data_IF_188607505444
#
_entry.id   IF_188607505444
#
_cell.length_a   1.000
_cell.length_b   1.000
_cell.length_c   1.000
_cell.angle_alpha   90.00
_cell.angle_beta   90.00
_cell.angle_gamma   90.00
#
_symmetry.space_group_name_H-M   'P 1'
#
loop_
_entity.id
_entity.type
_entity.pdbx_description
1 polymer ?
#
# COMPACT_ATOMS: atom_id res chain seq x y z
N UNK A 1 -91.16 46.10 8.74
CA UNK A 1 -91.42 44.59 9.34
C UNK A 1 -89.61 44.44 9.51
N UNK A 2 -89.50 43.90 10.39
CA UNK A 2 -89.61 43.14 11.50
C UNK A 2 -88.60 41.66 10.81
N UNK A 3 -87.57 41.35 11.82
CA UNK A 3 -86.97 41.39 12.79
C UNK A 3 -86.21 40.35 12.92
N UNK A 4 -85.45 40.47 13.98
CA UNK A 4 -84.16 40.12 15.06
C UNK A 4 -84.24 38.24 15.49
N UNK A 5 -83.36 37.61 15.14
CA UNK A 5 -83.20 36.44 15.99
C UNK A 5 -81.95 35.61 15.70
N UNK A 6 -81.03 35.51 17.43
CA UNK A 6 -79.97 35.33 17.50
C UNK A 6 -79.74 33.82 17.39
N UNK A 7 -78.50 33.47 17.63
CA UNK A 7 -78.24 31.79 18.87
C UNK A 7 -77.42 31.12 18.04
N UNK A 8 -76.29 30.59 18.14
CA UNK A 8 -75.07 29.65 18.81
C UNK A 8 -75.54 28.88 19.74
N UNK A 9 -73.99 28.50 20.00
CA UNK A 9 -74.05 27.06 20.39
C UNK A 9 -74.02 25.63 19.48
N UNK A 10 -73.48 24.59 19.23
CA UNK A 10 -72.67 23.80 20.22
C UNK A 10 -70.89 23.54 19.78
N UNK A 11 -70.21 23.60 20.72
CA UNK A 11 -68.50 23.48 20.54
C UNK A 11 -68.83 22.03 21.29
N UNK A 12 -68.41 21.02 20.30
CA UNK A 12 -67.56 19.97 21.21
C UNK A 12 -66.08 19.84 21.26
N UNK A 13 -65.16 19.36 21.87
CA UNK A 13 -63.91 19.00 21.89
C UNK A 13 -63.63 17.65 21.65
N UNK A 14 -63.03 17.00 20.36
CA UNK A 14 -62.91 15.55 20.11
C UNK A 14 -61.88 15.84 19.41
N UNK A 15 -60.44 15.11 20.33
CA UNK A 15 -59.45 14.66 20.29
C UNK A 15 -58.38 15.28 18.83
N UNK A 16 -57.63 15.76 19.32
CA UNK A 16 -56.79 15.73 18.23
C UNK A 16 -55.97 14.53 18.55
N UNK A 17 -56.20 13.78 17.14
CA UNK A 17 -55.16 13.32 16.19
C UNK A 17 -53.92 14.01 15.85
N UNK A 18 -53.09 13.96 16.50
CA UNK A 18 -52.00 14.24 16.24
C UNK A 18 -50.97 13.12 15.46
N UNK A 19 -50.85 13.64 14.00
CA UNK A 19 -50.12 12.68 13.26
C UNK A 19 -49.31 12.20 14.09
N UNK A 20 -49.19 10.80 14.74
CA UNK A 20 -47.93 10.43 15.35
C UNK A 20 -46.55 10.23 14.49
N UNK A 21 -45.98 11.99 14.79
CA UNK A 21 -44.61 11.97 14.54
C UNK A 21 -43.75 10.20 14.25
N UNK A 22 -43.85 10.22 13.13
CA UNK A 22 -43.15 8.73 12.93
C UNK A 22 -41.79 9.11 12.85
N UNK A 23 -41.11 9.30 14.51
CA UNK A 23 -39.74 9.28 14.81
C UNK A 23 -38.93 8.45 13.86
N UNK A 24 -38.31 9.20 12.76
CA UNK A 24 -38.02 8.83 11.61
C UNK A 24 -36.39 8.23 12.19
N UNK A 25 -36.13 7.02 12.26
CA UNK A 25 -35.06 6.24 13.13
C UNK A 25 -33.86 7.01 12.27
N UNK A 26 -33.35 7.90 13.28
CA UNK A 26 -31.86 8.14 13.43
C UNK A 26 -31.37 7.26 12.39
N UNK A 27 -31.04 6.99 11.21
CA UNK A 27 -30.09 6.17 10.54
C UNK A 27 -28.93 6.11 11.03
N UNK A 28 -28.57 5.70 12.58
CA UNK A 28 -26.97 5.84 12.90
C UNK A 28 -26.39 4.95 11.56
N UNK A 29 -25.47 5.72 10.87
CA UNK A 29 -24.27 5.56 9.40
C UNK A 29 -25.56 5.78 8.56
N UNK A 30 -25.21 6.10 7.71
CA UNK A 30 -25.39 6.68 6.32
C UNK A 30 -24.32 6.08 5.56
N UNK A 31 -24.71 5.36 4.42
CA UNK A 31 -23.78 5.18 3.10
C UNK A 31 -23.19 3.71 3.45
N UNK A 32 -22.92 3.12 2.07
CA UNK A 32 -21.96 1.69 2.24
C UNK A 32 -21.41 1.79 3.07
N UNK A 33 -20.89 0.46 3.70
CA UNK A 33 -19.71 0.37 4.76
C UNK A 33 -18.67 0.07 4.44
N UNK A 34 -18.21 0.61 2.86
CA UNK A 34 -16.77 0.44 2.50
C UNK A 34 -16.69 1.97 2.40
N UNK A 35 -17.40 2.68 2.43
CA UNK A 35 -17.20 4.09 2.29
C UNK A 35 -16.86 4.55 3.23
N UNK A 36 -16.61 4.32 4.79
CA UNK A 36 -16.89 4.97 5.99
C UNK A 36 -15.48 4.39 6.27
N UNK A 37 -14.39 5.74 6.22
CA UNK A 37 -13.26 5.76 6.50
C UNK A 37 -12.08 6.32 5.43
N UNK A 38 -11.02 6.17 6.17
CA UNK A 38 -9.83 6.35 5.35
C UNK A 38 -8.67 5.23 5.20
N UNK A 39 -8.26 4.87 4.41
CA UNK A 39 -7.27 3.79 4.41
C UNK A 39 -5.73 4.26 3.86
N UNK A 40 -4.58 4.17 4.87
CA UNK A 40 -3.85 4.73 4.79
C UNK A 40 -2.54 3.59 4.60
N UNK A 41 -1.91 3.62 4.04
CA UNK A 41 -0.70 2.54 3.39
C UNK A 41 0.98 3.36 3.98
N UNK A 42 1.40 2.31 4.86
CA UNK A 42 2.81 2.68 5.04
C UNK A 42 3.55 2.07 3.70
N UNK A 43 4.81 2.91 4.25
CA UNK A 43 6.24 3.25 3.51
C UNK A 43 6.52 1.76 3.11
N UNK A 44 6.81 1.06 4.29
CA UNK A 44 7.57 -0.15 4.34
C UNK A 44 6.38 -1.59 3.36
N UNK A 45 5.50 -0.77 3.79
CA UNK A 45 3.89 -1.89 3.17
C UNK A 45 4.47 -2.13 1.10
N UNK A 46 4.53 -0.83 0.45
CA UNK A 46 5.08 -0.63 -0.79
C UNK A 46 5.90 -0.39 -0.92
N UNK A 47 7.02 -0.78 0.23
CA UNK A 47 8.61 -1.00 -0.45
C UNK A 47 9.06 -2.45 -0.18
N UNK A 48 7.93 -3.45 0.16
CA UNK A 48 8.09 -4.95 0.74
C UNK A 48 7.12 -5.27 -1.19
N UNK A 49 6.19 -4.53 -1.23
CA UNK A 49 5.63 -5.06 -2.84
C UNK A 49 6.59 -4.78 -3.72
N UNK A 50 7.25 -3.36 -3.96
CA UNK A 50 8.14 -3.21 -4.50
C UNK A 50 9.28 -4.23 -4.88
N UNK A 51 9.88 -4.12 -3.73
CA UNK A 51 10.80 -4.82 -3.76
C UNK A 51 10.84 -6.81 -4.31
N UNK A 52 9.70 -7.16 -3.75
CA UNK A 52 9.24 -8.16 -4.39
C UNK A 52 8.82 -8.92 -5.74
N UNK A 53 8.13 -7.67 -6.27
CA UNK A 53 8.03 -7.00 -7.40
C UNK A 53 9.24 -7.17 -8.59
N UNK A 54 10.23 -6.13 -7.86
CA UNK A 54 11.71 -6.04 -8.56
C UNK A 54 12.75 -7.31 -8.97
N UNK A 55 12.14 -8.42 -7.62
CA UNK A 55 13.28 -9.57 -7.80
C UNK A 55 12.49 -10.71 -8.99
N UNK A 56 10.80 -10.05 -8.72
CA UNK A 56 10.60 -11.34 -10.01
C UNK A 56 10.72 -11.32 -11.21
N UNK A 57 11.45 -10.02 -11.56
CA UNK A 57 12.13 -9.83 -13.38
C UNK A 57 13.08 -10.82 -13.20
N UNK A 58 13.11 -10.94 -14.62
CA UNK A 58 14.50 -11.93 -14.92
C UNK A 58 15.66 -11.35 -15.14
N UNK A 59 16.93 -11.76 -15.02
CA UNK A 59 18.01 -10.98 -14.62
C UNK A 59 18.29 -9.89 -13.58
N UNK A 60 17.41 -9.96 -12.44
CA UNK A 60 17.59 -8.97 -11.46
C UNK A 60 17.94 -10.28 -10.90
N UNK A 61 19.54 -10.13 -10.04
CA UNK A 61 19.88 -11.43 -9.11
C UNK A 61 20.02 -10.62 -7.76
N UNK A 62 19.96 -9.46 -7.09
CA UNK A 62 19.75 -9.00 -6.11
C UNK A 62 18.84 -7.22 -5.38
N UNK A 63 18.95 -7.06 -4.79
CA UNK A 63 18.26 -6.35 -4.43
C UNK A 63 19.22 -5.59 -3.06
N UNK A 64 19.56 -3.88 -3.00
CA UNK A 64 20.52 -3.58 -2.48
C UNK A 64 22.05 -3.40 -2.71
N UNK A 65 22.51 -2.27 -1.91
CA UNK A 65 24.39 -2.55 -2.13
C UNK A 65 24.65 -3.61 -1.44
N UNK A 66 25.48 -4.38 -1.93
CA UNK A 66 26.16 -5.88 -1.77
C UNK A 66 26.80 -5.71 -0.50
N UNK A 67 26.66 -5.19 0.21
CA UNK A 67 27.48 -5.26 2.22
C UNK A 67 27.49 -6.45 2.80
N UNK A 68 26.66 -7.26 1.87
CA UNK A 68 27.30 -8.87 1.82
C UNK A 68 28.68 -9.54 2.18
N UNK A 69 29.05 -8.75 1.43
CA UNK A 69 30.54 -9.45 1.08
C UNK A 69 31.69 -8.82 2.54
N UNK A 70 31.08 -8.25 3.50
CA UNK A 70 31.55 -7.96 4.73
C UNK A 70 30.85 -7.36 6.13
N UNK A 71 29.95 -7.86 6.00
CA UNK A 71 28.81 -8.09 7.23
C UNK A 71 28.03 -9.11 7.49
N UNK A 72 28.82 -10.19 7.27
CA UNK A 72 28.06 -11.82 7.09
C UNK A 72 29.30 -12.38 8.22
N UNK A 73 30.15 -11.92 8.60
CA UNK A 73 30.85 -12.68 10.28
C UNK A 73 30.42 -12.32 11.43
N UNK A 74 29.36 -11.24 11.45
CA UNK A 74 28.73 -10.58 12.73
C UNK A 74 27.85 -10.51 13.30
N UNK A 75 26.90 -10.64 12.29
CA UNK A 75 25.39 -10.46 12.07
C UNK A 75 24.53 -11.65 12.68
N UNK A 76 24.78 -12.77 12.21
CA UNK A 76 24.71 -14.16 12.39
C UNK A 76 24.23 -14.55 14.23
N UNK A 77 24.83 -13.70 14.61
CA UNK A 77 24.72 -13.88 16.50
C UNK A 77 22.87 -12.75 16.82
N UNK A 78 22.44 -12.47 15.78
CA UNK A 78 21.18 -11.54 16.73
C UNK A 78 19.84 -12.71 16.24
N UNK A 79 19.04 -13.38 16.92
CA UNK A 79 17.98 -13.85 16.72
C UNK A 79 16.62 -12.66 16.50
N UNK A 80 16.44 -12.99 15.73
CA UNK A 80 15.22 -11.95 15.32
C UNK A 80 15.53 -10.81 13.97
N UNK A 81 17.13 -11.21 13.64
CA UNK A 81 17.11 -10.41 12.01
C UNK A 81 16.53 -10.65 10.94
N UNK A 82 15.11 -10.32 10.34
CA UNK A 82 14.61 -10.38 8.97
C UNK A 82 15.46 -10.14 7.87
N UNK A 83 15.40 -11.22 6.92
CA UNK A 83 16.03 -11.45 5.90
C UNK A 83 15.58 -9.74 5.32
N UNK A 84 16.53 -8.76 5.08
CA UNK A 84 15.16 -7.64 4.88
C UNK A 84 14.92 -7.31 3.18
N UNK A 85 13.57 -7.87 2.91
CA UNK A 85 12.96 -7.97 1.80
C UNK A 85 12.66 -6.61 1.16
N UNK A 86 13.20 -5.58 2.08
CA UNK A 86 13.08 -4.27 1.55
C UNK A 86 14.62 -3.25 1.80
N UNK A 87 15.34 -3.96 1.40
CA UNK A 87 16.73 -3.81 1.14
C UNK A 87 17.06 -3.65 0.04
N UNK A 88 17.49 -2.10 -0.25
CA UNK A 88 17.48 -1.20 -2.14
C UNK A 88 16.39 -1.33 -1.81
N UNK A 89 15.17 -0.92 -1.54
CA UNK A 89 14.28 -0.33 -2.05
C UNK A 89 13.39 1.15 -1.01
N UNK A 90 13.10 2.16 -1.69
CA UNK A 90 12.79 3.68 -0.57
C UNK A 90 11.23 3.80 -1.43
N UNK A 91 10.67 4.07 -0.18
CA UNK A 91 9.35 4.54 -0.97
C UNK A 91 8.85 5.77 -0.21
N UNK A 92 8.41 6.79 -0.79
CA UNK A 92 7.88 7.69 -0.70
C UNK A 92 6.20 7.40 -0.82
N UNK A 93 5.13 7.79 -0.27
CA UNK A 93 4.09 7.75 0.24
C UNK A 93 3.47 8.74 0.10
N UNK A 94 2.50 9.21 -0.67
CA UNK A 94 1.52 10.17 -0.37
C UNK A 94 0.06 9.90 -0.51
N UNK A 95 -0.88 10.42 0.10
CA UNK A 95 -2.63 10.31 0.25
C UNK A 95 -3.17 9.60 -1.10
N UNK A 96 -2.65 9.73 -2.36
CA UNK A 96 -3.00 9.47 -3.92
C UNK A 96 -1.74 8.43 -4.44
N UNK A 97 -0.42 9.09 -4.71
CA UNK A 97 0.57 8.96 -5.26
C UNK A 97 1.93 8.29 -4.35
N UNK A 98 2.78 7.81 -5.28
CA UNK A 98 3.96 6.78 -4.77
C UNK A 98 5.04 7.18 -5.52
N UNK A 99 6.71 7.79 -5.15
CA UNK A 99 7.76 7.89 -6.05
C UNK A 99 8.61 6.27 -5.39
N UNK A 100 9.13 6.02 -6.13
CA UNK A 100 10.22 5.08 -5.55
C UNK A 100 11.40 4.90 -6.21
N UNK A 101 12.26 4.55 -5.18
CA UNK A 101 13.96 4.57 -5.59
C UNK A 101 14.32 3.25 -5.29
N UNK A 102 14.76 2.51 -6.14
CA UNK A 102 15.28 1.00 -6.06
C UNK A 102 16.94 1.04 -6.61
N UNK A 103 17.95 -0.02 -5.83
CA UNK A 103 19.19 -0.02 -6.58
C UNK A 103 18.68 -1.57 -6.53
N UNK A 104 19.44 -2.04 -7.74
CA UNK A 104 19.43 -3.27 -8.00
C UNK A 104 21.05 -4.15 -8.64
N UNK A 105 21.24 -5.01 -8.18
CA UNK A 105 22.55 -5.98 -8.73
C UNK A 105 22.00 -7.11 -9.99
N UNK A 106 22.74 -6.99 -10.90
CA UNK A 106 22.33 -7.53 -12.16
C UNK A 106 23.08 -8.94 -12.51
N UNK A 107 22.45 -9.69 -13.29
CA UNK A 107 23.54 -11.01 -13.94
C UNK A 107 24.06 -10.18 -14.84
N UNK A 108 25.52 -10.72 -15.27
CA UNK A 108 26.78 -10.73 -16.02
C UNK A 108 25.68 -11.51 -17.46
N UNK A 109 25.87 -10.44 -18.62
CA UNK A 109 25.52 -10.81 -20.02
C UNK A 109 23.81 -10.39 -20.13
N UNK A 110 23.24 -9.47 -19.36
CA UNK A 110 21.79 -9.42 -19.71
C UNK A 110 21.52 -7.92 -20.13
N UNK A 111 21.12 -7.11 -20.87
CA UNK A 111 20.84 -5.95 -21.22
C UNK A 111 20.22 -5.05 -19.95
N UNK A 112 21.35 -3.90 -18.93
CA UNK A 112 20.51 -3.09 -18.35
C UNK A 112 19.38 -2.43 -18.38
N UNK A 113 19.11 -1.85 -19.85
CA UNK A 113 17.95 -1.10 -20.42
C UNK A 113 16.91 -1.78 -20.51
N UNK A 114 17.21 -2.77 -20.98
CA UNK A 114 15.77 -3.91 -20.74
C UNK A 114 15.45 -4.56 -19.37
N UNK A 115 16.13 -4.86 -18.69
CA UNK A 115 16.06 -5.33 -17.27
C UNK A 115 15.42 -4.00 -16.51
N UNK A 116 15.82 -3.05 -16.26
CA UNK A 116 15.43 -1.75 -15.63
C UNK A 116 14.30 -1.44 -16.29
N UNK A 117 13.43 -1.35 -17.59
CA UNK A 117 12.58 -1.18 -18.05
C UNK A 117 11.24 -2.17 -17.46
N UNK A 118 12.01 -3.31 -17.38
CA UNK A 118 10.72 -4.82 -16.89
C UNK A 118 10.47 -4.31 -15.62
N UNK A 119 11.66 -4.25 -15.09
CA UNK A 119 11.47 -3.90 -13.59
C UNK A 119 10.84 -2.64 -13.58
N UNK A 120 10.85 -1.48 -13.94
CA UNK A 120 9.68 -0.65 -13.64
C UNK A 120 8.16 -1.25 -14.01
N UNK A 121 7.78 -1.59 -15.10
CA UNK A 121 6.66 -1.98 -15.42
C UNK A 121 5.80 -3.12 -14.61
N UNK A 122 6.77 -3.67 -13.79
CA UNK A 122 6.02 -5.09 -12.99
C UNK A 122 6.36 -4.27 -11.88
N UNK A 123 7.03 -2.98 -11.54
CA UNK A 123 6.89 -2.40 -10.42
C UNK A 123 5.60 -1.93 -9.92
N UNK A 124 5.35 -0.94 -11.07
CA UNK A 124 4.22 0.20 -11.36
C UNK A 124 3.26 -0.55 -11.09
N UNK A 125 3.41 -1.66 -12.20
CA UNK A 125 2.00 -2.52 -12.10
C UNK A 125 1.43 -3.45 -11.31
N UNK A 126 2.06 -3.77 -9.80
CA UNK A 126 2.58 -4.29 -8.93
C UNK A 126 2.03 -3.21 -7.51
N UNK A 127 2.46 -2.45 -7.61
CA UNK A 127 1.97 -1.11 -6.56
C UNK A 127 0.51 -0.81 -7.04
N UNK A 128 0.28 -0.54 -8.04
CA UNK A 128 -0.67 0.11 -8.38
C UNK A 128 -2.01 -1.13 -8.47
N UNK A 129 -1.99 -1.94 -8.86
CA UNK A 129 -3.07 -3.33 -8.59
C UNK A 129 -3.24 -3.41 -7.32
N UNK A 130 -2.32 -3.26 -6.44
CA UNK A 130 -2.37 -3.65 -4.82
C UNK A 130 -2.64 -2.96 -3.53
N UNK A 131 -2.24 -1.34 -4.07
CA UNK A 131 -2.43 -0.67 -3.40
C UNK A 131 -3.41 0.51 -3.75
N UNK A 132 -4.33 0.37 -4.77
CA UNK A 132 -4.58 1.75 -5.55
C UNK A 132 -3.93 2.96 -5.71
N UNK A 133 -2.95 3.49 -5.31
CA UNK A 133 -1.90 4.22 -5.54
C UNK A 133 -1.63 4.21 -6.51
N UNK A 134 -1.14 5.81 -7.21
CA UNK A 134 -0.72 6.41 -8.69
C UNK A 134 0.62 6.61 -8.57
N UNK A 135 1.60 5.86 -8.78
CA UNK A 135 3.17 5.43 -9.18
C UNK A 135 3.78 6.58 -10.21
N UNK A 136 3.85 7.31 -9.22
CA UNK A 136 4.14 8.78 -10.16
C UNK A 136 5.80 8.53 -11.24
N UNK A 137 6.83 7.96 -10.45
CA UNK A 137 8.45 7.59 -10.88
C UNK A 137 8.56 6.53 -10.03
N UNK A 138 9.32 5.47 -11.01
CA UNK A 138 10.21 4.57 -10.23
C UNK A 138 11.87 4.62 -11.15
N UNK A 139 12.86 5.03 -10.08
CA UNK A 139 14.33 5.41 -10.38
C UNK A 139 15.03 3.88 -10.16
N UNK A 140 16.25 3.53 -10.49
CA UNK A 140 16.39 2.58 -10.65
C UNK A 140 18.05 2.72 -10.83
N UNK A 141 18.46 2.64 -9.85
CA UNK A 141 20.04 2.72 -9.50
C UNK A 141 20.81 0.86 -9.83
N UNK A 142 21.63 0.89 -11.02
CA UNK A 142 21.97 -0.08 -10.97
C UNK A 142 23.57 0.01 -10.31
N UNK A 143 23.73 -0.71 -8.76
CA UNK A 143 25.04 -0.97 -8.21
C UNK A 143 25.61 -1.99 -8.68
N UNK A 144 25.67 -2.87 -8.69
CA UNK A 144 26.42 -3.91 -9.19
C UNK A 144 26.18 -4.91 -10.14
N UNK A 145 27.17 -5.65 -10.88
CA UNK A 145 27.04 -6.81 -11.81
C UNK A 145 27.25 -7.89 -11.30
N UNK A 146 26.21 -8.97 -11.08
CA UNK A 146 27.02 -10.26 -10.96
C UNK A 146 27.78 -10.86 -11.41
N UNK A 147 29.16 -11.37 -10.99
CA UNK A 147 29.51 -12.20 -12.56
C UNK A 147 29.67 -13.61 -12.18
N UNK A 148 29.93 -14.82 -12.86
CA UNK A 148 29.68 -16.02 -12.91
C UNK A 148 30.86 -16.89 -12.01
N UNK A 149 32.32 -15.72 -11.76
CA UNK A 149 33.09 -16.73 -11.30
C UNK A 149 32.74 -16.32 -9.63
N UNK A 150 32.03 -15.46 -9.30
CA UNK A 150 32.10 -15.00 -7.53
C UNK A 150 30.99 -16.43 -7.31
N UNK A 151 31.04 -16.95 -7.52
CA UNK A 151 30.37 -18.66 -6.53
C UNK A 151 30.61 -19.19 -5.31
N UNK A 152 32.42 -19.08 -5.35
CA UNK A 152 33.15 -19.59 -4.61
C UNK A 152 33.53 -19.10 -2.80
N UNK A 153 32.31 -18.50 -2.36
CA UNK A 153 32.76 -17.85 -1.00
C UNK A 153 31.68 -18.15 -0.59
N UNK A 154 30.84 -19.81 -0.68
CA UNK A 154 30.38 -20.08 0.84
C UNK A 154 31.71 -20.39 1.94
N UNK A 155 30.78 -19.27 3.14
CA UNK A 155 32.08 -19.84 4.15
C UNK A 155 31.59 -21.15 4.26
N UNK A 156 32.70 -22.09 3.91
CA UNK A 156 32.91 -23.19 4.49
C UNK A 156 32.96 -23.09 5.99
N UNK A 157 32.00 -24.04 6.48
CA UNK A 157 31.43 -23.99 8.16
C UNK A 157 32.89 -25.00 8.40
N UNK A 158 33.62 -24.41 9.01
CA UNK A 158 34.81 -24.52 9.93
C UNK A 158 34.40 -25.09 11.29
N UNK A 159 33.63 -26.40 11.49
CA UNK A 159 33.04 -26.96 12.65
C UNK A 159 34.41 -27.14 13.55
N UNK A 160 34.87 -26.58 14.60
CA UNK A 160 35.72 -27.10 15.31
C UNK A 160 34.87 -27.44 16.49
#
# INVERSE_FOLDING_TARGET
>A
MSETTEQSRTQLPDSGSEPLSTRKATRRGGGDPGSRGRTTIADGVVEKIAGLAARDVVGVHAMGSGMSRTFGAVRDRVPGGTKSVTRGVKAEVGEVQTALDLEIVVDYGVSITEVSRDVRENVIAAVERMTGLEVVEVNIAVSDVKLPEDEDEEPESRLQ
#
